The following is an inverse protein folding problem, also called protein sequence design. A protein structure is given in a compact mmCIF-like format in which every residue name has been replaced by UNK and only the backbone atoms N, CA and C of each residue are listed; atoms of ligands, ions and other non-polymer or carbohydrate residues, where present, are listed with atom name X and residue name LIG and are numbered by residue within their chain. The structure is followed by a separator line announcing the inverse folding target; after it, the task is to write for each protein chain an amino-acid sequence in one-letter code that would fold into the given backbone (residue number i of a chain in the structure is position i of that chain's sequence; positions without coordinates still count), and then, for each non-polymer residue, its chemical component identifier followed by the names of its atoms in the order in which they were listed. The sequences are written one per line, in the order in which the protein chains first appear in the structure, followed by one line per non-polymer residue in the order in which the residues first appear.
data_IF_998950932509
#
_entry.id   IF_998950932509
#
_cell.length_a   1.000
_cell.length_b   1.000
_cell.length_c   1.000
_cell.angle_alpha   90.00
_cell.angle_beta   90.00
_cell.angle_gamma   90.00
#
_symmetry.space_group_name_H-M   'P 1'
#
loop_
_entity.id
_entity.type
_entity.pdbx_description
1 polymer ?
2 non-polymer ?
3 non-polymer ?
4 non-polymer ?
5 non-polymer ?
6 water ?
#
# COMPACT_ATOMS: atom_id res chain seq x y z
N UNK A 3 18.59 -14.99 -23.63
CA UNK A 3 17.29 -14.68 -23.03
C UNK A 3 17.14 -15.22 -21.62
N UNK A 4 18.25 -15.62 -21.01
CA UNK A 4 18.30 -16.02 -19.60
C UNK A 4 19.17 -15.02 -18.87
N UNK A 5 18.63 -14.50 -17.79
CA UNK A 5 19.33 -13.50 -16.97
C UNK A 5 19.90 -14.21 -15.77
N UNK A 6 21.23 -14.21 -15.71
CA UNK A 6 21.99 -14.90 -14.64
C UNK A 6 22.79 -13.88 -13.86
N UNK A 7 22.69 -12.59 -14.16
CA UNK A 7 23.51 -11.59 -13.47
C UNK A 7 22.90 -10.23 -13.77
N UNK A 8 23.39 -9.21 -13.06
CA UNK A 8 22.92 -7.87 -13.41
C UNK A 8 23.32 -7.49 -14.80
N UNK A 9 24.48 -7.97 -15.30
CA UNK A 9 24.80 -7.49 -16.66
C UNK A 9 23.95 -8.16 -17.72
N UNK A 10 23.54 -9.42 -17.50
CA UNK A 10 22.68 -10.10 -18.48
C UNK A 10 21.38 -9.36 -18.67
N UNK A 11 20.96 -8.66 -17.62
CA UNK A 11 19.65 -8.03 -17.68
C UNK A 11 19.56 -7.00 -18.79
N UNK A 12 20.71 -6.43 -19.18
CA UNK A 12 20.67 -5.40 -20.19
C UNK A 12 20.60 -6.03 -21.58
N UNK A 13 20.62 -7.34 -21.69
CA UNK A 13 20.76 -7.97 -22.99
C UNK A 13 19.50 -8.68 -23.47
N UNK A 14 18.35 -8.36 -22.85
CA UNK A 14 17.13 -9.09 -23.17
C UNK A 14 16.33 -8.49 -24.30
N UNK A 15 16.81 -7.43 -24.91
CA UNK A 15 16.03 -6.83 -25.98
C UNK A 15 15.96 -7.83 -27.12
N UNK A 16 14.76 -8.08 -27.60
CA UNK A 16 14.47 -9.08 -28.62
C UNK A 16 13.86 -10.33 -28.07
N UNK A 17 13.90 -10.54 -26.75
CA UNK A 17 13.38 -11.77 -26.14
C UNK A 17 11.88 -11.65 -25.83
N UNK A 18 11.03 -12.48 -26.42
CA UNK A 18 9.64 -12.57 -26.04
C UNK A 18 9.42 -13.48 -24.84
N UNK A 19 10.42 -14.28 -24.52
CA UNK A 19 10.39 -15.17 -23.34
C UNK A 19 11.71 -15.02 -22.63
N UNK A 20 11.70 -14.48 -21.41
CA UNK A 20 12.90 -14.26 -20.61
C UNK A 20 12.82 -15.17 -19.43
N UNK A 21 13.93 -15.84 -19.12
CA UNK A 21 14.03 -16.58 -17.85
C UNK A 21 14.93 -15.81 -16.91
N UNK A 22 14.41 -15.55 -15.72
CA UNK A 22 15.18 -14.84 -14.69
C UNK A 22 15.67 -15.90 -13.72
N UNK A 23 16.97 -16.26 -13.83
CA UNK A 23 17.51 -17.23 -12.90
C UNK A 23 17.77 -16.59 -11.54
N UNK A 24 18.05 -17.47 -10.57
CA UNK A 24 18.49 -16.95 -9.24
C UNK A 24 19.95 -16.60 -9.24
N UNK A 25 20.28 -15.55 -8.49
CA UNK A 25 21.63 -15.03 -8.34
C UNK A 25 21.59 -13.98 -7.23
N UNK A 26 22.77 -13.50 -6.87
CA UNK A 26 22.90 -12.36 -5.96
C UNK A 26 23.17 -11.11 -6.76
N UNK A 27 22.43 -10.03 -6.42
CA UNK A 27 22.72 -8.68 -6.92
C UNK A 27 23.79 -8.11 -6.00
N UNK A 28 25.01 -7.91 -6.49
CA UNK A 28 26.11 -7.51 -5.60
C UNK A 28 25.89 -6.09 -5.12
N UNK A 29 26.59 -5.78 -4.00
CA UNK A 29 26.62 -4.43 -3.47
C UNK A 29 26.90 -3.45 -4.57
N UNK A 30 26.22 -2.31 -4.57
CA UNK A 30 26.56 -1.26 -5.55
C UNK A 30 25.92 -1.44 -6.88
N UNK A 31 25.03 -2.45 -7.03
CA UNK A 31 24.41 -2.68 -8.36
C UNK A 31 22.90 -2.72 -8.20
N UNK A 32 22.24 -2.53 -9.33
CA UNK A 32 20.77 -2.70 -9.40
C UNK A 32 20.45 -3.67 -10.52
N UNK A 33 19.25 -4.23 -10.43
CA UNK A 33 18.73 -5.14 -11.45
C UNK A 33 17.60 -4.44 -12.16
N UNK A 34 17.82 -4.12 -13.43
CA UNK A 34 16.87 -3.39 -14.24
C UNK A 34 16.48 -4.23 -15.43
N UNK A 35 15.19 -4.47 -15.61
CA UNK A 35 14.70 -5.21 -16.75
C UNK A 35 13.73 -4.34 -17.53
N UNK A 36 13.98 -4.20 -18.83
CA UNK A 36 13.15 -3.47 -19.77
C UNK A 36 12.77 -4.47 -20.86
N UNK A 37 11.83 -5.37 -20.59
CA UNK A 37 11.49 -6.42 -21.53
C UNK A 37 10.75 -5.90 -22.71
N UNK A 38 10.81 -6.66 -23.81
CA UNK A 38 10.06 -6.38 -24.98
C UNK A 38 8.53 -6.34 -24.67
N UNK A 39 7.83 -5.54 -25.48
CA UNK A 39 6.39 -5.46 -25.33
C UNK A 39 5.78 -6.84 -25.41
N UNK A 40 4.87 -7.14 -24.47
CA UNK A 40 4.18 -8.42 -24.45
C UNK A 40 5.02 -9.63 -24.01
N UNK A 41 6.24 -9.38 -23.56
CA UNK A 41 7.09 -10.54 -23.19
C UNK A 41 6.58 -11.21 -21.93
N UNK A 42 6.89 -12.51 -21.87
CA UNK A 42 6.73 -13.28 -20.62
C UNK A 42 8.09 -13.38 -19.95
N UNK A 43 8.14 -13.00 -18.67
CA UNK A 43 9.33 -13.11 -17.84
C UNK A 43 9.02 -14.12 -16.77
N UNK A 44 9.78 -15.24 -16.72
CA UNK A 44 9.53 -16.31 -15.76
C UNK A 44 10.70 -16.41 -14.82
N UNK A 45 10.43 -16.36 -13.53
CA UNK A 45 11.45 -16.53 -12.54
C UNK A 45 11.73 -18.01 -12.30
N UNK A 46 13.03 -18.35 -12.26
CA UNK A 46 13.44 -19.77 -12.10
C UNK A 46 14.33 -19.91 -10.86
N UNK A 47 14.56 -18.86 -10.13
CA UNK A 47 15.35 -18.94 -8.90
C UNK A 47 15.08 -17.70 -8.07
N UNK A 48 15.67 -17.68 -6.85
CA UNK A 48 15.53 -16.56 -5.94
C UNK A 48 16.66 -15.55 -6.18
N UNK A 49 16.33 -14.27 -6.04
CA UNK A 49 17.31 -13.18 -6.23
C UNK A 49 17.57 -12.55 -4.90
N UNK A 50 18.81 -12.59 -4.46
CA UNK A 50 19.20 -12.05 -3.14
C UNK A 50 20.02 -10.78 -3.35
N UNK A 51 19.72 -9.75 -2.56
CA UNK A 51 20.39 -8.45 -2.73
C UNK A 51 21.36 -8.29 -1.57
N UNK A 52 22.66 -8.31 -1.88
CA UNK A 52 23.66 -8.10 -0.85
C UNK A 52 23.47 -6.74 -0.23
N UNK A 53 23.91 -6.55 1.01
CA UNK A 53 23.78 -5.24 1.65
C UNK A 53 24.45 -4.19 0.80
N UNK A 54 23.75 -3.08 0.59
CA UNK A 54 24.15 -2.06 -0.37
C UNK A 54 23.97 -0.67 0.22
N UNK A 55 24.72 0.28 -0.34
CA UNK A 55 24.59 1.69 0.03
C UNK A 55 23.75 2.45 -0.98
N UNK A 56 23.33 1.83 -2.07
CA UNK A 56 22.55 2.54 -3.07
C UNK A 56 21.17 2.92 -2.56
N UNK A 57 20.64 4.02 -3.13
CA UNK A 57 19.23 4.28 -2.96
C UNK A 57 18.44 3.23 -3.78
N UNK A 58 17.22 2.96 -3.34
CA UNK A 58 16.31 2.20 -4.16
C UNK A 58 15.78 2.99 -5.28
N UNK A 59 15.08 2.34 -6.22
CA UNK A 59 14.78 0.90 -6.22
C UNK A 59 16.01 0.08 -6.59
N UNK A 60 16.09 -1.09 -5.91
CA UNK A 60 17.17 -2.05 -6.26
C UNK A 60 16.78 -2.93 -7.42
N UNK A 61 15.52 -3.11 -7.67
CA UNK A 61 14.99 -3.87 -8.81
C UNK A 61 13.94 -2.99 -9.50
N UNK A 62 14.06 -2.80 -10.81
CA UNK A 62 13.08 -2.07 -11.57
C UNK A 62 12.72 -2.91 -12.78
N UNK A 63 11.42 -3.09 -13.02
CA UNK A 63 10.94 -3.69 -14.27
C UNK A 63 9.93 -2.73 -14.86
N UNK A 64 10.11 -2.50 -16.15
CA UNK A 64 9.36 -1.48 -16.88
C UNK A 64 9.07 -2.03 -18.25
N UNK A 65 7.83 -2.25 -18.57
CA UNK A 65 7.48 -2.69 -19.93
C UNK A 65 5.97 -2.60 -20.13
N UNK A 66 5.54 -2.89 -21.35
CA UNK A 66 4.15 -2.85 -21.76
C UNK A 66 3.59 -4.25 -21.94
N UNK A 67 2.50 -4.58 -21.26
CA UNK A 67 1.86 -5.85 -21.45
C UNK A 67 2.74 -7.03 -21.00
N UNK A 68 3.55 -6.82 -19.94
CA UNK A 68 4.44 -7.86 -19.46
C UNK A 68 3.65 -8.92 -18.72
N UNK A 69 4.01 -10.18 -18.95
CA UNK A 69 3.45 -11.31 -18.21
C UNK A 69 4.54 -11.86 -17.33
N UNK A 70 4.51 -11.57 -16.02
CA UNK A 70 5.62 -11.94 -15.11
C UNK A 70 5.10 -13.13 -14.30
N UNK A 71 5.78 -14.27 -14.45
CA UNK A 71 5.42 -15.52 -13.85
C UNK A 71 6.45 -15.82 -12.77
N UNK A 72 6.05 -15.63 -11.50
CA UNK A 72 7.04 -15.71 -10.46
C UNK A 72 7.40 -17.11 -9.99
N UNK A 73 6.50 -18.07 -10.21
CA UNK A 73 6.78 -19.47 -9.81
C UNK A 73 7.19 -19.56 -8.34
N UNK A 74 6.60 -18.71 -7.49
CA UNK A 74 6.80 -18.67 -6.06
C UNK A 74 8.23 -18.34 -5.63
N UNK A 75 9.01 -17.75 -6.52
CA UNK A 75 10.36 -17.36 -6.13
C UNK A 75 10.37 -16.06 -5.33
N UNK A 76 11.57 -15.76 -4.80
CA UNK A 76 11.74 -14.73 -3.80
C UNK A 76 12.75 -13.69 -4.25
N UNK A 77 12.40 -12.41 -3.99
CA UNK A 77 13.33 -11.30 -4.00
C UNK A 77 13.69 -11.03 -2.53
N UNK A 78 14.93 -11.31 -2.14
CA UNK A 78 15.33 -11.21 -0.74
C UNK A 78 16.12 -9.94 -0.52
N UNK A 79 15.52 -9.01 0.23
CA UNK A 79 16.12 -7.71 0.46
C UNK A 79 17.07 -7.63 1.60
N UNK A 80 17.26 -8.73 2.37
CA UNK A 80 18.21 -8.69 3.50
C UNK A 80 17.88 -7.57 4.48
N UNK A 81 16.57 -7.35 4.70
CA UNK A 81 16.19 -6.17 5.47
C UNK A 81 16.72 -6.13 6.87
N UNK A 82 16.90 -7.28 7.54
CA UNK A 82 17.40 -7.27 8.90
C UNK A 82 18.82 -6.72 9.00
N UNK A 83 19.56 -6.64 7.88
CA UNK A 83 20.86 -6.01 7.93
C UNK A 83 20.78 -4.49 8.04
N UNK A 84 19.61 -3.94 7.83
CA UNK A 84 19.39 -2.50 7.84
C UNK A 84 18.49 -2.06 8.99
N UNK A 85 17.47 -2.88 9.34
CA UNK A 85 16.44 -2.40 10.27
C UNK A 85 17.02 -1.97 11.60
N UNK A 86 16.59 -0.81 12.04
CA UNK A 86 17.12 -0.20 13.31
C UNK A 86 16.03 0.48 14.08
N UNK A 87 14.75 0.19 13.80
CA UNK A 87 13.66 0.82 14.49
C UNK A 87 13.28 2.19 13.98
N UNK A 88 14.03 2.76 13.01
CA UNK A 88 13.79 4.15 12.57
C UNK A 88 13.32 4.23 11.15
N UNK A 89 13.35 3.12 10.40
CA UNK A 89 12.80 3.19 9.03
C UNK A 89 13.43 4.27 8.19
N UNK A 90 12.59 4.91 7.41
CA UNK A 90 13.06 5.98 6.54
C UNK A 90 12.98 7.35 7.19
N UNK A 91 12.65 7.36 8.50
CA UNK A 91 12.58 8.62 9.20
C UNK A 91 13.90 9.10 9.68
N UNK A 92 14.80 8.22 10.00
CA UNK A 92 16.13 8.53 10.52
C UNK A 92 16.93 7.27 10.59
N UNK A 93 18.08 7.29 11.18
CA UNK A 93 18.90 6.10 11.43
C UNK A 93 19.65 5.67 10.17
N UNK A 94 19.84 4.36 10.05
CA UNK A 94 20.60 3.79 8.96
C UNK A 94 19.88 4.09 7.64
N UNK A 95 20.67 4.22 6.55
CA UNK A 95 20.08 4.30 5.23
C UNK A 95 19.33 3.00 4.92
N UNK A 96 18.13 3.15 4.38
CA UNK A 96 17.33 2.00 3.93
C UNK A 96 17.12 2.14 2.44
N UNK A 97 17.63 1.26 1.59
CA UNK A 97 17.29 1.32 0.18
C UNK A 97 15.79 1.18 0.00
N UNK A 98 15.13 2.14 -0.62
CA UNK A 98 13.67 2.07 -0.78
C UNK A 98 13.29 2.88 -2.00
N UNK A 99 12.17 2.51 -2.65
CA UNK A 99 11.49 1.22 -2.48
C UNK A 99 12.46 0.10 -2.86
N UNK A 100 12.10 -1.13 -2.49
CA UNK A 100 12.93 -2.28 -2.89
C UNK A 100 12.74 -2.58 -4.38
N UNK A 101 11.49 -2.86 -4.75
CA UNK A 101 11.11 -3.11 -6.12
C UNK A 101 10.28 -1.92 -6.67
N UNK A 102 10.47 -1.66 -7.96
CA UNK A 102 9.63 -0.71 -8.71
C UNK A 102 9.12 -1.42 -9.94
N UNK A 103 7.77 -1.38 -10.12
CA UNK A 103 7.10 -2.00 -11.25
C UNK A 103 6.35 -0.90 -11.98
N UNK A 104 6.68 -0.72 -13.27
CA UNK A 104 6.17 0.33 -14.11
C UNK A 104 5.62 -0.24 -15.40
N UNK A 105 4.68 0.48 -16.04
CA UNK A 105 4.17 0.13 -17.35
C UNK A 105 2.85 -0.61 -17.19
N UNK A 106 2.76 -1.84 -17.70
CA UNK A 106 1.51 -2.56 -17.68
C UNK A 106 1.75 -4.06 -17.78
N UNK A 107 0.69 -4.82 -17.53
CA UNK A 107 0.74 -6.27 -17.64
C UNK A 107 0.20 -6.92 -16.39
N UNK A 108 0.67 -8.15 -16.13
CA UNK A 108 0.18 -8.99 -15.03
C UNK A 108 1.40 -9.64 -14.36
N UNK A 109 1.48 -9.46 -13.07
CA UNK A 109 2.62 -9.93 -12.24
C UNK A 109 2.07 -10.91 -11.23
N UNK A 110 2.56 -12.13 -11.21
CA UNK A 110 1.96 -13.19 -10.39
C UNK A 110 2.97 -13.95 -9.56
N UNK A 111 2.57 -14.30 -8.34
CA UNK A 111 3.13 -15.43 -7.60
C UNK A 111 4.64 -15.30 -7.39
N UNK A 112 5.02 -14.21 -6.76
CA UNK A 112 6.39 -14.14 -6.18
C UNK A 112 6.28 -13.49 -4.82
N UNK A 113 7.41 -13.56 -4.12
CA UNK A 113 7.50 -13.05 -2.75
C UNK A 113 8.61 -12.03 -2.68
N UNK A 114 8.34 -10.94 -1.96
CA UNK A 114 9.36 -10.00 -1.50
C UNK A 114 9.60 -10.33 -0.06
N UNK A 115 10.83 -10.74 0.27
CA UNK A 115 11.19 -11.15 1.63
C UNK A 115 12.10 -10.10 2.23
N UNK A 116 11.68 -9.59 3.40
CA UNK A 116 12.55 -8.68 4.18
C UNK A 116 13.09 -7.51 3.38
N UNK A 117 12.14 -6.68 2.86
CA UNK A 117 12.57 -5.42 2.28
C UNK A 117 13.23 -4.53 3.34
N UNK A 118 14.24 -3.74 2.97
CA UNK A 118 14.84 -2.79 3.92
C UNK A 118 13.81 -1.81 4.49
N UNK A 119 12.92 -1.33 3.64
CA UNK A 119 11.81 -0.43 4.09
C UNK A 119 10.68 -0.66 3.10
N UNK A 120 10.23 0.35 2.39
CA UNK A 120 9.03 0.16 1.56
C UNK A 120 9.32 -0.92 0.50
N UNK A 121 8.36 -1.83 0.32
CA UNK A 121 8.64 -3.05 -0.47
C UNK A 121 8.41 -2.86 -1.96
N UNK A 122 7.18 -2.60 -2.40
CA UNK A 122 6.88 -2.56 -3.82
C UNK A 122 6.24 -1.20 -4.17
N UNK A 123 6.92 -0.45 -5.03
CA UNK A 123 6.41 0.79 -5.59
C UNK A 123 5.83 0.50 -6.98
N UNK A 124 4.59 0.95 -7.16
CA UNK A 124 3.85 0.71 -8.36
C UNK A 124 3.57 2.00 -9.08
N UNK A 125 3.98 2.06 -10.33
CA UNK A 125 3.63 3.17 -11.22
C UNK A 125 4.87 3.91 -11.69
N UNK A 126 4.68 4.73 -12.70
CA UNK A 126 3.41 4.95 -13.40
C UNK A 126 3.10 3.79 -14.36
N UNK A 127 1.87 3.82 -14.85
CA UNK A 127 1.38 2.78 -15.76
C UNK A 127 1.11 3.42 -17.14
N UNK A 128 1.10 2.50 -18.14
CA UNK A 128 0.72 2.89 -19.48
C UNK A 128 -0.51 2.15 -19.97
N UNK A 129 -1.09 1.29 -19.17
CA UNK A 129 -2.30 0.47 -19.44
C UNK A 129 -2.59 -0.27 -18.11
N UNK A 130 -3.51 -1.23 -18.10
CA UNK A 130 -3.81 -1.85 -16.81
C UNK A 130 -2.58 -2.62 -16.29
N UNK A 131 -2.40 -2.57 -14.97
CA UNK A 131 -1.34 -3.32 -14.27
C UNK A 131 -1.98 -4.09 -13.15
N UNK A 132 -1.78 -5.40 -13.18
CA UNK A 132 -2.34 -6.30 -12.17
C UNK A 132 -1.22 -7.00 -11.44
N UNK A 133 -1.26 -6.94 -10.09
CA UNK A 133 -0.37 -7.71 -9.21
C UNK A 133 -1.25 -8.73 -8.52
N UNK A 134 -0.92 -10.00 -8.64
CA UNK A 134 -1.81 -11.08 -8.22
C UNK A 134 -1.02 -12.15 -7.53
N UNK A 135 -1.33 -12.40 -6.28
CA UNK A 135 -0.73 -13.54 -5.58
C UNK A 135 0.71 -13.25 -5.15
N UNK A 136 1.01 -11.98 -4.83
CA UNK A 136 2.33 -11.57 -4.32
C UNK A 136 2.29 -11.55 -2.82
N UNK A 137 3.38 -12.08 -2.23
CA UNK A 137 3.55 -12.02 -0.78
C UNK A 137 4.65 -11.03 -0.45
N UNK A 138 4.37 -10.07 0.44
CA UNK A 138 5.42 -9.25 1.04
C UNK A 138 5.57 -9.78 2.45
N UNK A 139 6.62 -10.58 2.66
CA UNK A 139 6.88 -11.18 3.97
C UNK A 139 7.99 -10.40 4.65
N UNK A 140 7.57 -9.40 5.45
CA UNK A 140 8.45 -8.65 6.35
C UNK A 140 8.16 -9.00 7.78
N UNK A 141 7.61 -10.19 8.06
CA UNK A 141 7.29 -10.57 9.43
C UNK A 141 8.49 -10.48 10.38
N UNK A 142 9.70 -10.82 9.85
CA UNK A 142 10.89 -10.76 10.71
C UNK A 142 11.09 -9.35 11.26
N UNK A 143 10.57 -8.33 10.60
CA UNK A 143 10.68 -6.96 11.07
C UNK A 143 9.94 -6.71 12.38
N UNK A 144 9.06 -7.61 12.81
CA UNK A 144 8.39 -7.41 14.09
C UNK A 144 9.36 -7.58 15.25
N UNK A 145 10.41 -8.38 15.06
CA UNK A 145 11.31 -8.70 16.18
C UNK A 145 11.96 -7.43 16.68
N UNK A 146 11.79 -7.16 18.00
CA UNK A 146 12.33 -5.99 18.68
C UNK A 146 11.86 -4.69 18.00
N UNK A 147 10.74 -4.79 17.29
CA UNK A 147 10.16 -3.63 16.59
C UNK A 147 11.14 -2.92 15.67
N UNK A 148 12.05 -3.73 15.05
CA UNK A 148 13.08 -3.07 14.26
C UNK A 148 12.63 -2.72 12.85
N UNK A 149 11.78 -3.48 12.23
CA UNK A 149 11.28 -3.14 10.90
C UNK A 149 10.38 -1.91 11.00
N UNK A 150 10.44 -1.02 10.01
CA UNK A 150 9.63 0.20 10.07
C UNK A 150 9.52 0.75 8.65
N UNK A 151 8.41 1.42 8.35
CA UNK A 151 8.18 1.95 7.01
C UNK A 151 8.26 0.84 5.95
N UNK A 152 7.84 -0.36 6.34
CA UNK A 152 7.88 -1.54 5.43
C UNK A 152 6.57 -1.71 4.65
N UNK A 153 6.15 -0.60 4.00
CA UNK A 153 4.89 -0.64 3.25
C UNK A 153 4.89 -1.81 2.26
N UNK A 154 3.72 -2.47 2.13
CA UNK A 154 3.63 -3.53 1.16
C UNK A 154 3.66 -3.02 -0.27
N UNK A 155 2.66 -2.18 -0.59
CA UNK A 155 2.49 -1.62 -1.92
C UNK A 155 2.26 -0.11 -1.79
N UNK A 156 3.12 0.67 -2.45
CA UNK A 156 2.91 2.12 -2.55
C UNK A 156 2.51 2.42 -3.98
N UNK A 157 1.32 2.98 -4.18
CA UNK A 157 0.77 3.14 -5.53
C UNK A 157 0.60 4.60 -5.89
N UNK A 158 1.27 4.98 -6.99
CA UNK A 158 1.05 6.28 -7.63
C UNK A 158 0.91 5.95 -9.11
N UNK A 159 -0.34 5.67 -9.51
CA UNK A 159 -0.56 5.09 -10.83
C UNK A 159 -2.05 5.04 -11.12
N UNK A 160 -2.39 4.96 -12.40
CA UNK A 160 -3.76 4.70 -12.81
C UNK A 160 -3.95 3.24 -13.16
N UNK A 161 -5.19 2.75 -13.06
CA UNK A 161 -5.55 1.47 -13.65
C UNK A 161 -4.74 0.31 -13.08
N UNK A 162 -4.74 0.22 -11.76
CA UNK A 162 -4.03 -0.83 -11.03
C UNK A 162 -5.01 -1.76 -10.32
N UNK A 163 -4.74 -3.05 -10.37
CA UNK A 163 -5.43 -4.04 -9.54
C UNK A 163 -4.37 -4.81 -8.74
N UNK A 164 -4.57 -4.89 -7.42
CA UNK A 164 -3.72 -5.68 -6.55
C UNK A 164 -4.67 -6.67 -5.89
N UNK A 165 -4.48 -7.94 -6.12
CA UNK A 165 -5.46 -8.95 -5.63
C UNK A 165 -4.73 -10.20 -5.19
N UNK A 166 -5.37 -10.89 -4.21
CA UNK A 166 -4.89 -12.19 -3.77
C UNK A 166 -3.48 -12.10 -3.18
N UNK A 167 -3.10 -10.96 -2.65
CA UNK A 167 -1.74 -10.77 -2.07
C UNK A 167 -1.79 -10.93 -0.57
N UNK A 168 -0.61 -11.08 0.03
CA UNK A 168 -0.42 -11.27 1.44
C UNK A 168 0.67 -10.30 1.87
N UNK A 169 0.40 -9.49 2.89
CA UNK A 169 1.43 -8.57 3.41
C UNK A 169 1.54 -8.74 4.93
N UNK A 170 2.74 -9.03 5.38
CA UNK A 170 3.10 -9.12 6.81
C UNK A 170 4.17 -8.08 7.05
N UNK A 171 3.86 -6.99 7.74
CA UNK A 171 4.78 -5.88 7.75
C UNK A 171 4.55 -5.00 8.98
N UNK A 172 5.10 -3.77 8.91
CA UNK A 172 5.09 -2.82 10.05
C UNK A 172 4.60 -1.45 9.63
N UNK A 173 4.02 -1.31 8.42
CA UNK A 173 3.45 -0.02 8.04
C UNK A 173 2.27 -0.31 7.12
N UNK A 174 1.83 0.66 6.32
CA UNK A 174 0.65 0.45 5.49
C UNK A 174 0.77 -0.84 4.69
N UNK A 175 -0.29 -1.61 4.64
CA UNK A 175 -0.33 -2.76 3.75
C UNK A 175 -0.27 -2.31 2.29
N UNK A 176 -1.10 -1.30 2.00
CA UNK A 176 -1.08 -0.54 0.77
C UNK A 176 -1.23 0.92 1.18
N UNK A 177 -0.51 1.79 0.46
CA UNK A 177 -0.76 3.24 0.54
C UNK A 177 -1.01 3.69 -0.90
N UNK A 178 -2.21 4.19 -1.17
CA UNK A 178 -2.57 4.71 -2.48
C UNK A 178 -2.34 6.22 -2.41
N UNK A 179 -1.31 6.68 -3.10
CA UNK A 179 -0.89 8.07 -2.98
C UNK A 179 -1.33 8.98 -4.12
N UNK A 180 -1.65 8.41 -5.29
CA UNK A 180 -2.06 9.19 -6.46
C UNK A 180 -2.64 8.22 -7.47
N UNK A 181 -3.62 8.68 -8.22
CA UNK A 181 -4.12 7.89 -9.35
C UNK A 181 -5.59 7.60 -9.32
N UNK A 182 -6.06 7.17 -10.51
CA UNK A 182 -7.44 6.86 -10.74
C UNK A 182 -7.60 5.36 -11.08
N UNK A 183 -8.71 4.76 -10.60
CA UNK A 183 -9.09 3.42 -10.97
C UNK A 183 -8.11 2.40 -10.40
N UNK A 184 -8.22 2.26 -9.07
CA UNK A 184 -7.33 1.39 -8.28
C UNK A 184 -8.18 0.45 -7.48
N UNK A 185 -7.91 -0.84 -7.62
CA UNK A 185 -8.68 -1.89 -6.96
C UNK A 185 -7.74 -2.73 -6.12
N UNK A 186 -8.10 -2.88 -4.85
CA UNK A 186 -7.34 -3.68 -3.88
C UNK A 186 -8.33 -4.74 -3.39
N UNK A 187 -8.21 -5.98 -3.86
CA UNK A 187 -9.26 -6.96 -3.63
C UNK A 187 -8.69 -8.29 -3.14
N UNK A 188 -9.32 -8.85 -2.13
CA UNK A 188 -9.06 -10.24 -1.68
C UNK A 188 -7.59 -10.40 -1.24
N UNK A 189 -7.09 -9.38 -0.55
CA UNK A 189 -5.75 -9.42 0.07
C UNK A 189 -5.84 -9.69 1.56
N UNK A 190 -4.70 -10.13 2.14
CA UNK A 190 -4.59 -10.36 3.56
C UNK A 190 -3.46 -9.52 4.12
N UNK A 191 -3.74 -8.67 5.08
CA UNK A 191 -2.78 -7.73 5.66
C UNK A 191 -2.65 -8.01 7.14
N UNK A 192 -1.43 -8.15 7.63
CA UNK A 192 -1.27 -8.32 9.08
C UNK A 192 -0.02 -7.58 9.54
N UNK A 193 -0.06 -7.13 10.81
CA UNK A 193 1.10 -6.59 11.52
C UNK A 193 1.31 -5.09 11.34
N UNK A 194 0.76 -4.52 10.26
CA UNK A 194 1.13 -3.16 9.83
C UNK A 194 0.11 -2.13 10.27
N UNK A 195 -0.09 -1.15 9.39
CA UNK A 195 -0.89 0.03 9.68
C UNK A 195 -2.18 0.06 8.85
N UNK A 196 -2.54 -1.04 8.25
CA UNK A 196 -3.87 -1.13 7.59
C UNK A 196 -3.83 -0.71 6.15
N UNK A 197 -5.04 -0.51 5.62
CA UNK A 197 -5.24 -0.20 4.19
C UNK A 197 -5.46 1.30 4.04
N UNK A 198 -4.51 1.99 3.39
CA UNK A 198 -4.52 3.45 3.40
C UNK A 198 -4.64 4.05 2.00
N UNK A 199 -5.36 5.19 2.00
CA UNK A 199 -5.22 6.18 0.95
C UNK A 199 -4.46 7.35 1.55
N UNK A 200 -3.33 7.70 0.93
CA UNK A 200 -2.47 8.77 1.40
C UNK A 200 -1.25 8.25 2.18
N UNK A 201 -0.50 9.17 2.80
CA UNK A 201 -0.92 10.58 2.98
C UNK A 201 -0.96 11.30 1.65
N UNK A 202 -2.03 12.03 1.47
CA UNK A 202 -2.26 12.84 0.28
C UNK A 202 -1.45 14.15 0.41
N UNK A 203 -0.61 14.38 -0.58
CA UNK A 203 0.23 15.55 -0.64
C UNK A 203 -0.30 16.54 -1.68
N UNK A 204 0.28 17.73 -1.64
CA UNK A 204 -0.10 18.74 -2.63
C UNK A 204 0.00 18.23 -4.06
N UNK A 205 -1.03 18.54 -4.83
CA UNK A 205 -1.05 18.21 -6.25
C UNK A 205 -1.48 16.76 -6.55
N UNK A 206 -1.78 15.97 -5.54
CA UNK A 206 -2.11 14.53 -5.77
C UNK A 206 -3.61 14.32 -5.69
N UNK A 207 -4.09 13.40 -6.53
CA UNK A 207 -5.51 13.16 -6.68
C UNK A 207 -5.75 11.67 -6.78
N UNK A 208 -6.49 11.12 -5.81
CA UNK A 208 -6.84 9.71 -5.80
C UNK A 208 -8.33 9.60 -6.09
N UNK A 209 -8.70 8.75 -7.05
CA UNK A 209 -10.13 8.65 -7.38
C UNK A 209 -10.46 7.25 -7.84
N UNK A 210 -11.74 6.91 -7.65
CA UNK A 210 -12.29 5.65 -8.12
C UNK A 210 -11.48 4.45 -7.61
N UNK A 211 -11.50 4.35 -6.28
CA UNK A 211 -10.80 3.29 -5.56
C UNK A 211 -11.83 2.28 -5.05
N UNK A 212 -11.55 1.00 -5.22
CA UNK A 212 -12.37 -0.07 -4.65
C UNK A 212 -11.50 -0.90 -3.74
N UNK A 213 -11.88 -1.01 -2.47
CA UNK A 213 -11.20 -1.78 -1.45
C UNK A 213 -12.18 -2.88 -1.05
N UNK A 214 -11.97 -4.09 -1.57
CA UNK A 214 -13.01 -5.10 -1.53
C UNK A 214 -12.48 -6.46 -1.09
N UNK A 215 -13.17 -7.09 -0.13
CA UNK A 215 -12.87 -8.50 0.13
C UNK A 215 -11.59 -8.76 0.94
N UNK A 216 -11.02 -7.74 1.53
CA UNK A 216 -9.72 -7.91 2.21
C UNK A 216 -9.89 -8.29 3.65
N UNK A 217 -8.85 -8.96 4.18
CA UNK A 217 -8.80 -9.26 5.63
C UNK A 217 -7.61 -8.52 6.24
N UNK A 218 -7.83 -7.82 7.33
CA UNK A 218 -6.79 -7.10 8.04
C UNK A 218 -6.80 -7.58 9.48
N UNK A 219 -5.63 -7.95 9.98
CA UNK A 219 -5.54 -8.41 11.37
C UNK A 219 -4.32 -7.74 12.01
N UNK A 220 -4.34 -7.67 13.35
CA UNK A 220 -3.19 -7.29 14.16
C UNK A 220 -2.46 -6.09 13.56
N UNK A 221 -3.22 -4.98 13.43
CA UNK A 221 -2.78 -3.79 12.74
C UNK A 221 -3.10 -2.57 13.57
N UNK A 222 -2.39 -1.46 13.29
CA UNK A 222 -2.61 -0.24 14.07
C UNK A 222 -3.89 0.47 13.68
N UNK A 223 -4.27 0.38 12.41
CA UNK A 223 -5.50 0.99 11.88
C UNK A 223 -6.15 -0.05 10.98
N UNK A 224 -7.47 0.05 10.82
CA UNK A 224 -8.14 -0.84 9.84
C UNK A 224 -8.05 -0.26 8.44
N UNK A 225 -8.83 0.85 8.23
CA UNK A 225 -8.71 1.62 6.98
C UNK A 225 -8.52 3.09 7.34
N UNK A 226 -7.73 3.76 6.50
CA UNK A 226 -7.49 5.18 6.66
C UNK A 226 -7.55 5.91 5.32
N UNK A 227 -8.06 7.13 5.39
CA UNK A 227 -7.83 8.13 4.33
C UNK A 227 -7.18 9.29 5.03
N UNK A 228 -5.89 9.55 4.70
CA UNK A 228 -5.11 10.56 5.37
C UNK A 228 -4.63 11.58 4.38
N UNK A 229 -4.84 12.85 4.69
CA UNK A 229 -4.30 13.95 3.89
C UNK A 229 -3.46 14.83 4.79
N UNK A 230 -2.29 15.23 4.25
CA UNK A 230 -1.49 16.19 4.96
C UNK A 230 -2.31 17.45 5.25
N UNK A 231 -2.22 17.91 6.49
CA UNK A 231 -2.92 19.18 6.85
C UNK A 231 -2.60 20.26 5.90
N UNK A 232 -1.35 20.35 5.42
CA UNK A 232 -0.93 21.46 4.58
C UNK A 232 -1.18 21.30 3.08
N UNK A 233 -1.68 20.13 2.68
CA UNK A 233 -1.81 19.87 1.21
C UNK A 233 -2.82 20.77 0.56
N UNK A 234 -2.50 21.23 -0.66
CA UNK A 234 -3.41 21.99 -1.47
C UNK A 234 -3.45 21.39 -2.89
N UNK A 235 -4.47 21.81 -3.66
CA UNK A 235 -4.67 21.29 -5.02
C UNK A 235 -4.60 19.75 -5.06
N UNK A 236 -5.35 19.16 -4.13
CA UNK A 236 -5.31 17.70 -3.93
C UNK A 236 -6.74 17.21 -3.71
N UNK A 237 -6.95 15.90 -3.81
CA UNK A 237 -8.31 15.39 -3.56
C UNK A 237 -8.30 13.88 -3.44
N UNK A 238 -9.36 13.38 -2.77
CA UNK A 238 -9.71 11.96 -2.80
C UNK A 238 -11.20 11.91 -3.14
N UNK A 239 -11.57 11.19 -4.19
CA UNK A 239 -12.98 11.17 -4.59
C UNK A 239 -13.38 9.82 -5.12
N UNK A 240 -14.46 9.26 -4.57
CA UNK A 240 -14.99 8.02 -5.15
C UNK A 240 -14.26 6.79 -4.56
N UNK A 241 -14.51 6.49 -3.31
CA UNK A 241 -13.86 5.38 -2.61
C UNK A 241 -14.96 4.46 -2.12
N UNK A 242 -14.85 3.15 -2.42
CA UNK A 242 -15.85 2.19 -1.96
C UNK A 242 -15.13 1.09 -1.19
N UNK A 243 -15.55 0.93 0.07
CA UNK A 243 -15.13 -0.19 0.90
C UNK A 243 -16.25 -1.21 0.89
N UNK A 244 -15.91 -2.48 0.57
CA UNK A 244 -16.91 -3.51 0.32
C UNK A 244 -16.36 -4.80 0.86
N UNK A 245 -17.04 -5.45 1.79
CA UNK A 245 -16.73 -6.87 2.13
C UNK A 245 -15.34 -7.03 2.81
N UNK A 246 -14.91 -6.08 3.64
CA UNK A 246 -13.64 -6.23 4.34
C UNK A 246 -13.88 -6.73 5.76
N UNK A 247 -12.99 -7.64 6.20
CA UNK A 247 -13.09 -8.23 7.53
C UNK A 247 -11.83 -7.87 8.32
N UNK A 248 -11.99 -7.12 9.39
CA UNK A 248 -10.85 -6.49 10.08
C UNK A 248 -10.98 -6.77 11.55
N UNK A 249 -9.86 -7.06 12.19
CA UNK A 249 -9.86 -7.31 13.65
C UNK A 249 -8.49 -7.03 14.22
N UNK A 250 -8.42 -6.97 15.56
CA UNK A 250 -7.13 -6.82 16.23
C UNK A 250 -6.55 -5.44 15.98
N UNK A 251 -7.39 -4.40 15.95
CA UNK A 251 -6.92 -3.04 15.63
C UNK A 251 -6.58 -2.24 16.88
N UNK A 252 -5.37 -1.68 16.90
CA UNK A 252 -4.89 -1.01 18.14
C UNK A 252 -5.31 0.43 18.30
N UNK A 253 -5.43 1.22 17.21
CA UNK A 253 -5.61 2.69 17.33
C UNK A 253 -6.96 3.10 16.81
N UNK A 254 -7.23 2.98 15.54
CA UNK A 254 -8.55 3.35 14.98
C UNK A 254 -9.02 2.31 13.98
N UNK A 255 -10.28 1.86 14.15
CA UNK A 255 -10.87 1.02 13.12
C UNK A 255 -10.93 1.72 11.76
N UNK A 256 -11.51 2.91 11.77
CA UNK A 256 -11.55 3.80 10.62
C UNK A 256 -11.04 5.14 11.06
N UNK A 257 -10.05 5.71 10.35
CA UNK A 257 -9.67 7.09 10.54
C UNK A 257 -9.61 7.79 9.19
N UNK A 258 -10.49 8.78 9.05
CA UNK A 258 -10.55 9.61 7.85
C UNK A 258 -10.15 10.97 8.33
N UNK A 259 -9.01 11.49 7.90
CA UNK A 259 -8.47 12.66 8.55
C UNK A 259 -7.67 13.53 7.58
N UNK A 260 -7.90 14.85 7.72
CA UNK A 260 -7.18 15.87 7.00
C UNK A 260 -6.21 16.62 7.90
N UNK A 261 -5.81 15.95 9.00
CA UNK A 261 -4.86 16.55 9.98
C UNK A 261 -3.48 15.92 9.92
N UNK A 262 -3.18 15.04 8.96
CA UNK A 262 -1.92 14.28 8.96
C UNK A 262 -0.74 15.22 8.98
N UNK A 263 0.37 14.89 9.63
CA UNK A 263 0.74 13.61 10.27
C UNK A 263 0.14 13.36 11.64
N UNK A 264 -0.65 14.26 12.17
CA UNK A 264 -1.46 13.94 13.32
C UNK A 264 -2.69 13.13 12.90
N UNK A 265 -3.22 12.35 13.87
CA UNK A 265 -4.46 11.65 13.55
C UNK A 265 -5.64 12.64 13.50
N UNK A 266 -5.74 13.56 14.43
CA UNK A 266 -6.79 14.56 14.53
C UNK A 266 -6.22 15.93 14.91
N UNK A 267 -7.09 16.95 14.85
CA UNK A 267 -6.74 18.33 15.17
C UNK A 267 -6.55 19.25 13.97
N UNK A 268 -7.14 20.43 13.99
CA UNK A 268 -7.01 21.51 13.00
C UNK A 268 -6.79 20.96 11.59
N UNK A 269 -7.85 20.33 11.07
CA UNK A 269 -7.73 19.68 9.76
C UNK A 269 -7.66 20.70 8.63
N UNK A 270 -6.89 20.33 7.59
CA UNK A 270 -6.75 21.13 6.38
C UNK A 270 -7.99 21.12 5.51
N UNK A 271 -8.00 22.12 4.62
CA UNK A 271 -9.14 22.29 3.71
C UNK A 271 -8.77 22.16 2.24
N UNK A 272 -7.52 21.87 1.92
CA UNK A 272 -7.06 21.88 0.55
C UNK A 272 -6.98 20.54 -0.13
N UNK A 273 -7.42 19.47 0.54
CA UNK A 273 -7.40 18.12 -0.04
C UNK A 273 -8.78 17.50 0.13
N UNK A 274 -9.80 18.10 -0.49
CA UNK A 274 -11.18 17.64 -0.25
C UNK A 274 -11.35 16.14 -0.50
N UNK A 275 -12.13 15.53 0.39
CA UNK A 275 -12.57 14.15 0.29
C UNK A 275 -14.04 14.11 -0.10
N UNK A 276 -14.40 13.30 -1.10
CA UNK A 276 -15.80 13.18 -1.47
C UNK A 276 -16.13 11.74 -1.82
N UNK A 277 -17.41 11.43 -1.64
CA UNK A 277 -18.00 10.16 -2.08
C UNK A 277 -17.24 8.93 -1.57
N UNK A 278 -17.24 8.80 -0.24
CA UNK A 278 -16.60 7.69 0.45
C UNK A 278 -17.70 6.80 1.05
N UNK A 279 -17.78 5.57 0.60
CA UNK A 279 -18.89 4.64 0.97
C UNK A 279 -18.38 3.36 1.53
N UNK A 280 -19.18 2.76 2.41
CA UNK A 280 -19.06 1.37 2.86
C UNK A 280 -20.35 0.69 2.45
N UNK A 281 -20.31 0.01 1.28
CA UNK A 281 -21.46 -0.60 0.66
C UNK A 281 -21.10 -1.97 0.11
N UNK A 282 -22.11 -2.68 -0.38
CA UNK A 282 -21.88 -4.06 -0.85
C UNK A 282 -21.88 -5.04 0.29
N UNK A 283 -20.85 -5.88 0.36
CA UNK A 283 -20.75 -6.80 1.47
C UNK A 283 -20.40 -6.05 2.76
N UNK A 284 -20.79 -6.58 3.91
CA UNK A 284 -20.48 -5.98 5.20
C UNK A 284 -18.94 -5.77 5.35
N UNK A 285 -18.58 -4.61 5.79
CA UNK A 285 -17.22 -4.39 6.33
C UNK A 285 -17.36 -4.36 7.85
N UNK A 286 -16.79 -5.40 8.48
CA UNK A 286 -16.88 -5.56 9.90
C UNK A 286 -15.50 -5.37 10.50
N UNK A 287 -15.43 -4.52 11.51
CA UNK A 287 -14.17 -4.14 12.11
C UNK A 287 -14.29 -4.31 13.62
N UNK A 288 -13.36 -5.08 14.18
CA UNK A 288 -13.29 -5.25 15.66
C UNK A 288 -12.01 -4.60 16.13
N UNK A 289 -12.13 -3.72 17.13
CA UNK A 289 -10.99 -2.99 17.63
C UNK A 289 -10.68 -3.40 19.06
N UNK A 290 -9.42 -3.18 19.44
CA UNK A 290 -8.97 -3.51 20.78
C UNK A 290 -9.52 -2.57 21.85
N UNK A 291 -9.33 -2.99 23.13
CA UNK A 291 -10.00 -2.25 24.21
C UNK A 291 -9.64 -0.77 24.26
N UNK A 292 -8.41 -0.42 23.96
CA UNK A 292 -7.97 0.99 24.11
C UNK A 292 -8.13 1.73 22.79
N UNK A 293 -8.60 1.07 21.75
CA UNK A 293 -8.75 1.67 20.41
C UNK A 293 -10.02 2.48 20.32
N UNK A 294 -10.03 3.31 19.29
CA UNK A 294 -11.23 4.07 18.88
C UNK A 294 -11.86 3.40 17.67
N UNK A 295 -13.19 3.37 17.66
CA UNK A 295 -13.88 2.74 16.51
C UNK A 295 -13.73 3.55 15.22
N UNK A 296 -14.38 4.70 15.16
CA UNK A 296 -14.38 5.47 13.93
C UNK A 296 -14.18 6.97 14.26
N UNK A 297 -13.20 7.60 13.63
CA UNK A 297 -13.09 9.07 13.66
C UNK A 297 -13.02 9.60 12.25
N UNK A 298 -13.81 10.65 12.02
CA UNK A 298 -13.76 11.42 10.77
C UNK A 298 -13.42 12.85 11.17
N UNK A 299 -12.31 13.36 10.65
CA UNK A 299 -11.81 14.70 10.97
C UNK A 299 -11.59 15.47 9.67
N UNK A 300 -12.68 16.11 9.20
CA UNK A 300 -12.68 16.82 7.90
C UNK A 300 -12.61 18.33 8.11
N UNK A 301 -11.69 18.98 7.39
CA UNK A 301 -11.78 20.37 7.06
C UNK A 301 -12.56 20.66 5.79
N UNK A 302 -12.59 19.70 4.87
CA UNK A 302 -13.29 19.92 3.59
C UNK A 302 -13.69 18.57 3.03
N UNK A 303 -14.95 18.19 3.25
CA UNK A 303 -15.46 16.89 2.79
C UNK A 303 -16.87 17.12 2.21
N UNK A 304 -17.22 16.39 1.17
CA UNK A 304 -18.51 16.54 0.50
C UNK A 304 -19.10 15.19 0.10
N UNK A 305 -20.42 15.23 -0.09
CA UNK A 305 -21.15 14.12 -0.63
C UNK A 305 -22.03 13.41 0.37
N UNK A 306 -22.81 12.48 -0.16
CA UNK A 306 -23.65 11.59 0.66
C UNK A 306 -22.91 10.30 0.82
N UNK A 307 -22.25 10.19 1.97
CA UNK A 307 -21.39 9.01 2.27
C UNK A 307 -22.30 7.94 2.85
N UNK A 308 -22.49 6.89 2.03
CA UNK A 308 -23.34 5.76 2.46
C UNK A 308 -22.46 4.74 3.14
N UNK A 309 -22.58 4.72 4.48
CA UNK A 309 -21.77 3.81 5.30
C UNK A 309 -22.65 2.69 5.86
N UNK A 310 -23.73 2.35 5.13
CA UNK A 310 -24.71 1.40 5.65
C UNK A 310 -24.10 0.05 5.99
N UNK A 311 -23.07 -0.38 5.26
CA UNK A 311 -22.54 -1.73 5.46
C UNK A 311 -21.37 -1.79 6.42
N UNK A 312 -21.05 -0.68 7.10
CA UNK A 312 -19.97 -0.67 8.09
C UNK A 312 -20.52 -1.06 9.46
N UNK A 313 -19.84 -1.99 10.12
CA UNK A 313 -20.06 -2.30 11.55
C UNK A 313 -18.71 -2.27 12.22
N UNK A 314 -18.57 -1.47 13.27
CA UNK A 314 -17.33 -1.40 14.04
C UNK A 314 -17.73 -1.64 15.51
N UNK A 315 -17.03 -2.57 16.16
CA UNK A 315 -17.27 -2.89 17.57
C UNK A 315 -15.97 -2.91 18.34
N UNK A 316 -16.09 -2.85 19.65
CA UNK A 316 -14.93 -2.82 20.54
C UNK A 316 -14.55 -1.39 20.92
N UNK A 317 -13.58 -1.29 21.85
CA UNK A 317 -12.95 0.00 22.14
C UNK A 317 -13.96 1.07 22.52
N UNK A 318 -13.68 2.30 22.11
CA UNK A 318 -14.50 3.46 22.48
C UNK A 318 -14.93 4.20 21.23
N UNK A 319 -15.96 5.05 21.38
CA UNK A 319 -16.43 5.87 20.29
C UNK A 319 -15.41 6.92 19.93
N UNK A 320 -15.30 7.18 18.63
CA UNK A 320 -14.54 8.32 18.14
C UNK A 320 -15.43 9.54 17.97
N UNK A 321 -15.00 10.43 17.08
CA UNK A 321 -15.70 11.70 16.82
C UNK A 321 -15.90 11.82 15.34
N UNK A 322 -17.07 12.41 14.94
CA UNK A 322 -17.38 12.67 13.55
C UNK A 322 -17.50 14.16 13.30
N UNK A 323 -16.61 14.72 12.50
CA UNK A 323 -16.60 16.09 11.99
C UNK A 323 -16.52 15.94 10.48
N UNK A 324 -17.66 15.89 9.83
CA UNK A 324 -17.67 15.53 8.37
C UNK A 324 -17.84 16.70 7.45
N UNK A 325 -17.79 17.94 7.99
CA UNK A 325 -17.86 19.14 7.13
C UNK A 325 -19.17 19.07 6.32
N UNK A 326 -19.11 19.21 5.00
CA UNK A 326 -20.32 19.22 4.20
C UNK A 326 -20.88 17.85 3.92
N UNK A 327 -20.09 16.77 4.17
CA UNK A 327 -20.54 15.44 3.84
C UNK A 327 -21.59 15.00 4.85
N UNK A 328 -22.52 14.17 4.41
CA UNK A 328 -23.51 13.59 5.29
C UNK A 328 -23.21 12.10 5.35
N UNK A 329 -22.93 11.58 6.51
CA UNK A 329 -22.63 10.15 6.67
C UNK A 329 -23.89 9.43 7.15
N UNK A 330 -24.36 8.46 6.37
CA UNK A 330 -25.57 7.70 6.70
C UNK A 330 -25.25 6.28 6.99
N UNK A 331 -26.05 5.78 7.93
CA UNK A 331 -26.16 4.33 8.11
C UNK A 331 -24.95 3.83 8.86
N UNK A 332 -24.91 2.51 9.04
CA UNK A 332 -23.87 1.78 9.69
C UNK A 332 -24.01 1.74 11.19
N UNK A 333 -23.14 0.99 11.83
CA UNK A 333 -23.14 0.78 13.27
C UNK A 333 -21.69 0.99 13.78
N UNK A 334 -21.48 2.08 14.49
CA UNK A 334 -20.11 2.41 14.98
C UNK A 334 -20.08 3.44 16.07
N UNK A 335 -21.13 4.23 16.29
CA UNK A 335 -21.11 5.37 17.17
C UNK A 335 -21.03 4.90 18.62
#
# INVERSE_FOLDING_TARGET
ATCTVKSVDDAKDIAGCSAVTLNGFTVPAGNTLVLNPDKGATVTMAGDITFAKTTLDGPLFTIDGTGINFVGADHIFDGNGALYWDGKGTNNGTHKPHPFLKIKGSGTYKKFEVLNSPAQAISVGPTDAHLTLDGITVDDFAGDTKNLGHNTDGFDVSANNVTIQNCIVKNQDDCIAINDGNNIRFENNQCSGGHGISIGSIATGKHVSNVVIKGNTVTRSMYGVRIKAQRTATSASVSGVTYDANTISGIAKYGVLISQSYPDDVGNPGTGAPFSDVNFTGGATTIKVNNAATRVTVECGNCSGNWNWSQLTVTGGKAGTIKSDKAKITGGQYL
#
